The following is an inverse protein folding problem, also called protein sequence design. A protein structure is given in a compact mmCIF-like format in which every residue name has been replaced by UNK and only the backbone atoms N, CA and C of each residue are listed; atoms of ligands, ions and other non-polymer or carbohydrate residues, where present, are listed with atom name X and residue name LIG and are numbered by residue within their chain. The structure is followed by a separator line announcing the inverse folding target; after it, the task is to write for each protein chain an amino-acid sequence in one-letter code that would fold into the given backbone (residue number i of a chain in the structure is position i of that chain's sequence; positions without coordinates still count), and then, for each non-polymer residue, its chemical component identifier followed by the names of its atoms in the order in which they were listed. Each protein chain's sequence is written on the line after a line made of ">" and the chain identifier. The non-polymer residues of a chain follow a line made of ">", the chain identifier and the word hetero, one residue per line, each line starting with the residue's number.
data_IF_339186363430
#
_entry.id   IF_339186363430
#
_cell.length_a   1.000
_cell.length_b   1.000
_cell.length_c   1.000
_cell.angle_alpha   90.00
_cell.angle_beta   90.00
_cell.angle_gamma   90.00
#
_symmetry.space_group_name_H-M   'P 1'
#
loop_
_entity.id
_entity.type
_entity.pdbx_description
1 polymer ?
#
# COMPACT_ATOMS: atom_id res chain seq x y z
N UNK A 1 -29.29 -33.87 52.48
CA UNK A 1 -28.09 -33.78 51.48
C UNK A 1 -28.01 -33.26 50.14
N UNK A 2 -27.45 -32.69 50.10
CA UNK A 2 -27.61 -31.62 48.22
C UNK A 2 -26.28 -32.75 47.97
N UNK A 3 -26.00 -33.86 46.95
CA UNK A 3 -24.61 -34.22 46.38
C UNK A 3 -24.48 -33.72 45.06
N UNK A 4 -23.45 -32.43 45.34
CA UNK A 4 -22.74 -31.91 44.52
C UNK A 4 -22.05 -33.48 43.40
N UNK A 5 -22.37 -33.58 42.04
CA UNK A 5 -21.76 -34.07 41.23
C UNK A 5 -20.98 -33.13 40.28
N UNK A 6 -19.95 -33.31 39.91
CA UNK A 6 -18.99 -32.76 39.43
C UNK A 6 -19.47 -33.09 37.31
N UNK A 7 -19.62 -32.29 36.77
CA UNK A 7 -19.58 -32.23 35.60
C UNK A 7 -18.11 -32.98 34.99
N UNK A 8 -17.88 -33.94 34.19
CA UNK A 8 -16.46 -34.25 33.66
C UNK A 8 -16.42 -34.08 32.13
N UNK A 9 -17.13 -33.39 31.71
CA UNK A 9 -17.17 -32.81 30.36
C UNK A 9 -16.34 -31.71 29.74
N UNK A 10 -15.83 -30.88 30.34
CA UNK A 10 -15.00 -29.69 29.97
C UNK A 10 -13.70 -29.14 30.03
N UNK A 11 -13.01 -30.16 31.12
CA UNK A 11 -11.56 -29.76 31.31
C UNK A 11 -10.95 -29.81 30.46
N UNK A 12 -11.02 -30.99 29.19
CA UNK A 12 -9.96 -30.55 27.95
C UNK A 12 -10.31 -29.72 27.21
N UNK A 13 -11.63 -29.21 27.12
CA UNK A 13 -11.91 -28.01 26.00
C UNK A 13 -11.79 -26.99 26.45
N UNK A 14 -11.42 -26.55 28.23
CA UNK A 14 -10.61 -25.31 28.93
C UNK A 14 -9.67 -25.64 28.71
N UNK A 15 -8.61 -26.78 28.90
CA UNK A 15 -7.31 -26.85 29.01
C UNK A 15 -6.82 -26.19 27.02
N UNK A 16 -7.79 -26.71 26.03
CA UNK A 16 -7.34 -26.44 24.87
C UNK A 16 -7.38 -24.75 24.58
N UNK A 17 -8.42 -24.27 24.97
CA UNK A 17 -8.79 -22.87 25.13
C UNK A 17 -7.91 -22.10 26.25
N UNK A 18 -7.52 -22.90 27.04
CA UNK A 18 -6.48 -22.06 27.96
C UNK A 18 -4.59 -22.00 26.84
N UNK A 19 -4.22 -23.47 26.27
CA UNK A 19 -3.37 -23.53 25.45
C UNK A 19 -3.57 -22.37 24.02
N UNK A 20 -4.67 -22.18 23.69
CA UNK A 20 -4.67 -21.06 23.01
C UNK A 20 -4.96 -19.48 22.93
N UNK A 21 -5.51 -19.37 24.26
CA UNK A 21 -5.34 -18.36 25.15
C UNK A 21 -3.74 -17.73 25.19
N UNK A 22 -3.13 -18.76 25.60
CA UNK A 22 -1.75 -18.78 25.81
C UNK A 22 -0.84 -18.29 24.69
N UNK A 23 -1.04 -18.67 23.63
CA UNK A 23 -0.24 -18.49 22.32
C UNK A 23 -0.50 -17.40 21.70
N UNK A 24 -2.05 -16.95 22.24
CA UNK A 24 -2.27 -15.58 21.45
C UNK A 24 -1.34 -14.29 22.76
N UNK A 25 -1.72 -14.60 23.50
CA UNK A 25 -0.98 -13.85 24.75
C UNK A 25 0.68 -13.63 23.93
N UNK A 26 1.43 -14.72 24.32
CA UNK A 26 2.37 -14.75 23.96
C UNK A 26 2.71 -13.91 22.31
N UNK A 27 1.78 -14.18 21.27
CA UNK A 27 2.28 -13.77 20.05
C UNK A 27 1.62 -11.95 20.11
N UNK A 28 0.81 -11.34 21.00
CA UNK A 28 0.25 -10.03 21.53
C UNK A 28 1.83 -9.26 22.11
N UNK A 29 2.17 -10.37 22.82
CA UNK A 29 3.84 -9.58 23.76
C UNK A 29 4.91 -9.43 22.97
N UNK A 30 4.64 -10.35 21.66
CA UNK A 30 6.20 -10.12 20.70
C UNK A 30 5.73 -9.24 19.99
N UNK A 31 4.50 -9.26 19.59
CA UNK A 31 3.88 -7.79 18.52
C UNK A 31 4.13 -6.25 19.01
N UNK A 32 3.67 -6.06 20.39
CA UNK A 32 3.93 -5.10 21.39
C UNK A 32 5.27 -4.62 21.23
N UNK A 33 6.44 -5.61 21.88
CA UNK A 33 7.58 -5.56 21.62
C UNK A 33 8.42 -4.66 20.13
N UNK A 34 8.11 -5.36 18.88
CA UNK A 34 8.12 -5.08 17.58
C UNK A 34 7.97 -3.46 17.38
N UNK A 35 6.29 -3.14 17.92
CA UNK A 35 5.92 -1.89 17.58
C UNK A 35 6.60 -1.22 18.30
N UNK A 36 6.95 -1.24 19.59
CA UNK A 36 7.48 -0.72 20.23
C UNK A 36 9.05 -0.29 19.63
N UNK A 37 10.00 -1.54 18.84
CA UNK A 37 10.82 -1.21 18.58
C UNK A 37 10.59 -0.52 16.99
N UNK A 38 9.54 -0.63 16.56
CA UNK A 38 9.53 0.68 14.98
C UNK A 38 9.21 1.62 15.14
N UNK A 39 9.81 2.75 14.90
CA UNK A 39 10.01 3.83 14.65
C UNK A 39 8.70 4.43 13.74
N UNK A 40 8.13 5.36 13.82
CA UNK A 40 7.11 5.72 12.26
C UNK A 40 7.25 7.22 12.71
N UNK A 41 7.39 7.16 10.85
CA UNK A 41 8.19 8.31 10.25
C UNK A 41 6.81 8.55 9.49
N UNK A 42 6.50 10.55 9.68
CA UNK A 42 5.51 10.94 8.95
C UNK A 42 6.31 11.94 7.81
N UNK A 43 6.39 11.78 6.26
CA UNK A 43 6.79 12.43 5.74
C UNK A 43 5.28 13.73 4.93
N UNK A 44 5.73 15.00 5.16
CA UNK A 44 5.00 16.19 5.03
C UNK A 44 5.70 17.02 4.27
N UNK A 45 4.81 17.38 3.26
CA UNK A 45 5.29 18.65 2.15
C UNK A 45 4.33 18.51 1.46
N UNK A 46 4.50 19.86 0.26
CA UNK A 46 3.23 20.18 -1.26
C UNK A 46 3.14 18.47 -1.99
N UNK A 47 1.70 18.98 -2.56
CA UNK A 47 2.00 17.76 -3.58
C UNK A 47 3.31 17.95 -4.56
N UNK A 48 3.51 16.67 -5.26
CA UNK A 48 5.14 16.63 -6.21
C UNK A 48 6.34 16.91 -5.55
N UNK A 49 6.24 17.06 -3.98
CA UNK A 49 7.71 17.64 -3.34
C UNK A 49 8.69 16.34 -3.45
N UNK A 50 8.18 14.98 -4.16
CA UNK A 50 9.37 13.81 -3.95
C UNK A 50 9.06 12.65 -2.71
N UNK A 51 7.56 13.17 -2.02
CA UNK A 51 7.69 12.46 -0.59
C UNK A 51 8.08 10.72 -1.37
N UNK A 52 7.47 10.36 -2.15
CA UNK A 52 7.07 9.09 -2.68
C UNK A 52 8.20 8.82 -3.07
N UNK A 53 9.42 9.73 -3.57
CA UNK A 53 10.91 9.40 -3.94
C UNK A 53 11.65 8.76 -3.04
N UNK A 54 11.45 9.71 -2.00
CA UNK A 54 12.26 9.41 -0.73
C UNK A 54 11.97 7.74 0.00
N UNK A 55 10.49 7.64 -0.29
CA UNK A 55 9.83 6.33 0.11
C UNK A 55 10.78 4.71 -0.77
N UNK A 56 11.14 5.38 -1.72
CA UNK A 56 10.91 4.42 -2.91
C UNK A 56 13.01 4.01 -2.67
N UNK A 57 13.37 5.17 -2.41
CA UNK A 57 15.12 5.01 -1.91
C UNK A 57 14.74 4.54 -0.78
N UNK A 58 14.37 4.37 -0.34
CA UNK A 58 14.19 3.63 1.61
C UNK A 58 14.21 2.04 1.36
N UNK A 59 13.35 2.13 0.29
CA UNK A 59 12.99 0.60 -0.03
C UNK A 59 14.54 0.23 -0.79
N UNK A 60 15.15 1.05 -1.98
CA UNK A 60 16.39 0.05 -2.40
C UNK A 60 17.38 0.01 -1.74
N UNK A 61 17.71 0.64 -0.83
CA UNK A 61 18.51 0.85 0.13
C UNK A 61 18.50 -0.20 1.17
N UNK A 62 17.64 -0.61 1.64
CA UNK A 62 16.79 -1.04 2.44
C UNK A 62 15.91 -2.47 2.57
N UNK A 63 15.59 -2.86 1.47
CA UNK A 63 14.77 -3.65 1.55
C UNK A 63 14.50 -4.05 -0.25
N UNK A 64 15.84 -5.29 -0.26
CA UNK A 64 16.16 -5.74 -1.38
C UNK A 64 15.69 -5.12 -2.73
N UNK A 65 15.20 -4.09 -2.93
CA UNK A 65 15.07 -3.22 -4.07
C UNK A 65 13.66 -3.69 -4.52
N UNK A 66 13.22 -3.71 -5.66
CA UNK A 66 11.88 -3.76 -6.56
C UNK A 66 12.38 -5.29 -7.22
N UNK A 67 10.43 -5.75 -6.67
CA UNK A 67 11.21 -6.93 -7.88
C UNK A 67 10.65 -7.01 -9.72
N UNK A 68 11.04 -8.01 -10.38
CA UNK A 68 10.93 -7.38 -11.63
C UNK A 68 9.34 -7.44 -12.17
N UNK A 69 8.56 -8.13 -11.54
CA UNK A 69 7.05 -7.79 -11.68
C UNK A 69 6.21 -6.09 -11.58
N UNK A 70 7.08 -5.90 -10.27
CA UNK A 70 7.03 -4.70 -10.21
C UNK A 70 7.23 -2.98 -10.95
N UNK A 71 8.52 -3.77 -11.52
CA UNK A 71 9.55 -3.19 -12.30
C UNK A 71 8.51 -3.29 -13.52
N UNK A 72 7.81 -4.42 -14.47
CA UNK A 72 6.90 -4.04 -15.62
C UNK A 72 5.68 -3.47 -15.19
N UNK A 73 5.25 -3.13 -14.03
CA UNK A 73 4.14 -2.73 -13.68
C UNK A 73 4.36 -1.12 -13.94
N UNK A 74 5.39 -0.56 -13.79
CA UNK A 74 5.65 0.39 -13.76
C UNK A 74 5.83 1.15 -15.57
N UNK A 75 6.36 0.02 -15.94
CA UNK A 75 5.98 0.53 -17.68
C UNK A 75 5.32 1.27 -18.15
N UNK A 76 4.08 0.81 -17.97
CA UNK A 76 3.10 1.03 -18.18
C UNK A 76 2.88 2.90 -17.24
N UNK A 77 2.95 2.99 -16.43
CA UNK A 77 2.64 4.44 -16.06
C UNK A 77 3.90 5.46 -16.42
N UNK A 78 5.45 4.53 -16.81
CA UNK A 78 5.98 6.05 -17.30
C UNK A 78 5.47 6.06 -18.84
N UNK A 79 5.05 5.02 -19.35
CA UNK A 79 4.54 5.37 -20.84
C UNK A 79 3.68 6.68 -20.74
N UNK A 80 2.66 6.76 -19.72
CA UNK A 80 1.61 7.53 -19.60
C UNK A 80 1.93 8.51 -19.38
N UNK A 81 2.96 8.98 -17.93
CA UNK A 81 3.55 10.15 -17.49
C UNK A 81 4.71 10.51 -18.68
N UNK A 82 4.96 10.25 -19.63
CA UNK A 82 5.57 10.77 -21.53
C UNK A 82 4.99 11.62 -21.87
N UNK A 83 3.76 10.62 -21.84
CA UNK A 83 2.70 11.26 -22.87
C UNK A 83 2.03 12.47 -22.26
N UNK A 84 1.73 12.54 -20.93
CA UNK A 84 1.09 13.46 -20.62
C UNK A 84 1.60 14.51 -20.12
N UNK A 85 3.21 14.70 -20.14
CA UNK A 85 3.82 15.54 -20.01
C UNK A 85 4.39 16.61 -21.26
N UNK A 86 4.20 15.42 -22.61
CA UNK A 86 4.43 15.95 -23.85
C UNK A 86 3.44 16.86 -24.29
N UNK A 87 2.13 16.06 -23.70
CA UNK A 87 0.53 16.80 -23.77
C UNK A 87 0.62 17.89 -22.94
N UNK A 88 0.65 18.35 -21.70
CA UNK A 88 0.58 18.98 -21.23
C UNK A 88 1.74 20.33 -21.81
N UNK A 89 2.86 20.28 -21.99
CA UNK A 89 4.00 20.78 -22.68
C UNK A 89 3.15 21.48 -24.36
N UNK A 90 3.00 20.77 -24.95
CA UNK A 90 2.80 21.19 -26.69
C UNK A 90 1.19 22.26 -26.64
N UNK A 91 0.19 21.38 -25.25
CA UNK A 91 -0.77 22.32 -25.41
C UNK A 91 -0.44 23.81 -24.54
N UNK A 92 0.38 24.19 -23.63
CA UNK A 92 0.21 25.36 -22.93
C UNK A 92 1.70 25.97 -23.49
N UNK A 93 2.69 25.52 -24.08
CA UNK A 93 3.63 26.39 -24.45
C UNK A 93 3.99 26.43 -25.41
N UNK A 94 3.27 25.49 -26.51
CA UNK A 94 3.52 25.13 -28.12
C UNK A 94 2.22 25.61 -28.76
N UNK A 95 1.07 25.96 -27.78
CA UNK A 95 -0.38 25.73 -28.78
C UNK A 95 -0.61 25.20 -29.60
N UNK A 96 -0.14 24.21 -29.57
CA UNK A 96 -0.24 23.35 -31.08
C UNK A 96 -1.78 22.43 -30.15
N UNK A 97 -2.51 23.12 -31.16
CA UNK A 97 -4.37 22.29 -31.21
C UNK A 97 -4.27 20.98 -31.05
N UNK A 98 -5.47 20.12 -30.48
CA UNK A 98 -5.87 18.53 -30.41
C UNK A 98 -5.78 18.57 -31.68
N UNK A 99 -5.46 17.47 -32.33
CA UNK A 99 -5.61 17.11 -33.91
C UNK A 99 -7.01 17.36 -34.14
N UNK A 100 -7.81 17.40 -35.12
CA UNK A 100 -8.80 18.32 -35.56
C UNK A 100 -10.09 17.08 -36.32
N UNK A 101 -9.92 15.89 -35.81
CA UNK A 101 -10.37 14.51 -35.97
C UNK A 101 -10.77 13.90 -34.22
N UNK A 102 -11.04 14.42 -33.28
CA UNK A 102 -11.33 14.40 -31.56
C UNK A 102 -11.68 15.85 -31.64
N UNK A 103 -13.39 15.80 -31.19
CA UNK A 103 -13.69 17.18 -30.69
C UNK A 103 -13.40 17.53 -29.37
N UNK A 104 -13.21 18.93 -28.56
CA UNK A 104 -13.10 19.24 -27.38
C UNK A 104 -12.70 18.52 -26.28
N UNK A 105 -14.21 17.72 -26.28
CA UNK A 105 -14.45 16.63 -25.20
C UNK A 105 -14.17 15.26 -25.16
N UNK A 106 -14.01 14.63 -26.56
CA UNK A 106 -13.26 13.31 -26.95
C UNK A 106 -12.27 13.31 -26.23
N UNK A 107 -10.92 14.19 -26.77
CA UNK A 107 -9.57 14.59 -26.18
C UNK A 107 -9.72 14.13 -24.70
N UNK A 108 -10.04 14.86 -23.72
CA UNK A 108 -10.27 15.25 -22.53
C UNK A 108 -10.62 13.93 -22.00
N UNK A 109 -11.65 13.00 -22.51
CA UNK A 109 -11.93 11.73 -22.25
C UNK A 109 -10.71 11.01 -22.45
N UNK A 110 -10.55 10.77 -23.50
CA UNK A 110 -9.27 10.14 -24.13
C UNK A 110 -7.99 10.19 -23.38
N UNK A 111 -7.58 11.43 -23.09
CA UNK A 111 -6.88 11.36 -21.67
C UNK A 111 -6.93 10.83 -20.59
N UNK A 112 -8.33 11.35 -19.90
CA UNK A 112 -8.59 10.99 -18.84
C UNK A 112 -8.91 9.08 -18.11
N UNK A 113 -9.17 8.27 -19.35
CA UNK A 113 -9.16 7.12 -19.06
C UNK A 113 -8.66 6.06 -20.71
N UNK A 114 -7.18 5.98 -19.52
CA UNK A 114 -6.60 4.44 -20.84
C UNK A 114 -5.29 4.94 -19.60
#
# INVERSE_FOLDING_TARGET
>A
MKLCVPRRGNDEEIKEQRKTNKQIEEQLQKDKQVYRATHRLLLLGAGESGKSTIVKQMRILHINGFNDKEKKEKITDIKRNVRDSMLVTALATLNIPPPSSLTDRQWALATLDR
#
